data_IF_776777219023
#
_entry.id   IF_776777219023
#
_cell.length_a   1.000
_cell.length_b   1.000
_cell.length_c   1.000
_cell.angle_alpha   90.00
_cell.angle_beta   90.00
_cell.angle_gamma   90.00
#
_symmetry.space_group_name_H-M   'P 1'
#
loop_
_entity.id
_entity.type
_entity.pdbx_description
1 polymer ?
#
# COMPACT_ATOMS: atom_id res chain seq x y z
N UNK A 1 -25.42 -24.86 8.47
CA UNK A 1 -24.59 -23.82 8.02
C UNK A 1 -24.55 -22.82 8.42
N UNK A 2 -24.96 -22.39 8.99
CA UNK A 2 -24.49 -21.05 9.91
C UNK A 2 -23.24 -21.35 10.19
N UNK A 3 -22.11 -22.25 10.49
CA UNK A 3 -20.66 -22.08 10.76
C UNK A 3 -19.90 -21.09 9.61
N UNK A 4 -20.73 -21.84 8.42
CA UNK A 4 -19.79 -21.03 7.29
C UNK A 4 -19.74 -19.58 7.69
N UNK A 5 -20.87 -19.17 7.80
CA UNK A 5 -20.78 -17.69 8.15
C UNK A 5 -20.19 -17.41 9.03
N UNK A 6 -20.37 -17.91 10.33
CA UNK A 6 -19.29 -17.53 11.16
C UNK A 6 -17.90 -17.27 11.11
N UNK A 7 -17.25 -18.74 9.93
CA UNK A 7 -16.20 -19.01 9.72
C UNK A 7 -15.91 -17.62 8.77
N UNK A 8 -16.63 -17.37 7.96
CA UNK A 8 -16.46 -15.90 6.94
C UNK A 8 -16.01 -14.63 7.33
N UNK A 9 -17.12 -14.59 8.60
CA UNK A 9 -17.13 -13.08 9.26
C UNK A 9 -15.98 -13.56 10.41
N UNK A 10 -15.52 -14.45 10.81
CA UNK A 10 -14.37 -14.75 11.61
C UNK A 10 -12.57 -14.29 10.88
N UNK A 11 -12.96 -14.71 9.67
CA UNK A 11 -12.00 -14.86 8.65
C UNK A 11 -11.81 -13.86 7.38
N UNK A 12 -11.45 -12.45 7.61
CA UNK A 12 -11.51 -12.20 6.24
C UNK A 12 -9.79 -12.24 5.37
N UNK A 13 -10.60 -12.90 3.92
CA UNK A 13 -9.16 -12.92 3.08
C UNK A 13 -7.99 -12.43 3.28
N UNK A 14 -7.26 -13.02 3.06
CA UNK A 14 -5.71 -12.14 2.51
C UNK A 14 -6.36 -10.95 1.65
N UNK A 15 -6.91 -11.21 0.40
CA UNK A 15 -6.99 -10.40 -0.82
C UNK A 15 -8.06 -9.07 -0.32
N UNK A 16 -9.13 -9.64 0.32
CA UNK A 16 -10.10 -8.50 0.98
C UNK A 16 -9.31 -7.67 1.86
N UNK A 17 -8.21 -7.91 2.59
CA UNK A 17 -7.22 -7.32 3.83
C UNK A 17 -6.42 -6.17 2.74
N UNK A 18 -5.79 -6.69 1.76
CA UNK A 18 -5.33 -5.98 0.69
C UNK A 18 -6.46 -5.08 0.22
N UNK A 19 -7.44 -5.02 -0.40
CA UNK A 19 -8.61 -4.24 -1.12
C UNK A 19 -8.62 -3.04 0.05
N UNK A 20 -9.05 -3.49 1.44
CA UNK A 20 -9.38 -2.22 2.63
C UNK A 20 -8.26 -1.70 2.85
N UNK A 21 -7.13 -2.37 2.92
CA UNK A 21 -5.69 -1.48 2.91
C UNK A 21 -5.14 -0.53 1.99
N UNK A 22 -6.14 -1.15 0.24
CA UNK A 22 -5.53 -0.01 -0.42
C UNK A 22 -6.89 1.22 -0.16
N UNK A 23 -8.59 0.72 0.09
CA UNK A 23 -8.84 1.98 0.58
C UNK A 23 -8.47 2.86 1.03
N UNK A 24 -7.77 2.44 2.30
CA UNK A 24 -7.45 3.34 3.72
C UNK A 24 -6.11 4.03 2.68
N UNK A 25 -5.37 3.53 1.83
CA UNK A 25 -4.35 4.59 0.99
C UNK A 25 -5.23 5.55 0.44
N UNK A 26 -6.52 4.77 -0.74
CA UNK A 26 -6.98 6.36 -1.14
C UNK A 26 -7.89 7.27 -0.66
N UNK A 27 -8.02 6.99 0.69
CA UNK A 27 -8.74 8.12 2.12
C UNK A 27 -7.65 8.82 2.87
N UNK A 28 -6.23 8.56 2.52
CA UNK A 28 -5.26 9.22 3.07
C UNK A 28 -5.15 8.64 4.74
N UNK A 29 -6.12 7.80 4.75
CA UNK A 29 -6.12 7.57 6.67
C UNK A 29 -5.00 7.08 7.07
N UNK A 30 -3.75 7.82 7.21
CA UNK A 30 -2.79 6.90 7.99
C UNK A 30 -2.94 5.77 9.39
N UNK A 31 -3.90 6.47 10.50
CA UNK A 31 -4.68 5.64 11.57
C UNK A 31 -4.98 3.89 10.60
N UNK A 32 -5.85 4.11 9.55
CA UNK A 32 -6.64 2.78 9.59
C UNK A 32 -5.08 2.04 8.86
N UNK A 33 -4.49 2.46 7.75
CA UNK A 33 -3.64 1.67 7.09
C UNK A 33 -2.52 0.89 8.47
N UNK A 34 -2.07 1.78 9.54
CA UNK A 34 -0.99 1.33 10.55
C UNK A 34 -2.15 0.35 11.61
N UNK A 35 -3.52 0.09 11.26
CA UNK A 35 -4.21 -1.11 11.77
C UNK A 35 -3.89 -2.07 11.32
N UNK A 36 -4.14 -2.51 10.09
CA UNK A 36 -3.69 -3.59 9.24
C UNK A 36 -2.41 -3.96 9.16
N UNK A 37 -1.05 -3.18 10.22
CA UNK A 37 0.37 -3.70 9.84
C UNK A 37 0.53 -4.31 11.23
N UNK A 38 1.86 -5.43 11.26
CA UNK A 38 2.28 -5.46 12.41
C UNK A 38 3.44 -4.72 13.03
N UNK A 39 3.36 -4.64 14.32
CA UNK A 39 4.49 -3.71 15.15
C UNK A 39 5.95 -3.53 14.23
N UNK A 40 6.19 -4.72 13.77
CA UNK A 40 7.94 -5.08 13.40
C UNK A 40 7.49 -4.53 11.61
N UNK A 41 6.73 -3.75 10.86
CA UNK A 41 6.38 -4.14 9.85
C UNK A 41 7.04 -3.09 8.67
N UNK A 42 7.88 -3.63 7.89
CA UNK A 42 8.47 -2.91 6.62
C UNK A 42 8.01 -2.49 5.66
N UNK A 43 8.71 -1.28 5.16
CA UNK A 43 8.04 -0.34 3.90
C UNK A 43 8.76 -0.35 3.07
N UNK A 44 9.39 -0.94 1.89
CA UNK A 44 10.48 -0.23 0.82
C UNK A 44 9.89 0.03 -0.37
N UNK A 45 9.92 1.73 -0.50
CA UNK A 45 9.54 2.63 -1.50
C UNK A 45 9.92 2.15 -2.99
N UNK A 46 9.28 2.72 -3.73
CA UNK A 46 9.89 2.48 -5.58
C UNK A 46 10.66 3.12 -5.80
N UNK A 47 10.85 3.98 -4.83
CA UNK A 47 12.75 4.81 -5.35
C UNK A 47 13.03 4.89 -4.33
N UNK A 48 15.06 4.81 -4.32
CA UNK A 48 15.57 5.30 -3.13
C UNK A 48 16.94 5.22 -3.90
N UNK A 49 18.10 5.27 -2.80
CA UNK A 49 19.61 5.29 -3.80
C UNK A 49 19.86 3.52 -2.93
N UNK A 50 18.86 2.65 -2.75
CA UNK A 50 19.65 0.96 -2.50
C UNK A 50 18.90 0.28 -3.55
N UNK A 51 19.22 -1.22 -3.23
CA UNK A 51 18.57 -2.55 -4.28
C UNK A 51 16.92 -2.57 -4.43
N UNK A 52 16.72 -2.23 -2.92
CA UNK A 52 15.17 -2.20 -2.22
C UNK A 52 14.51 -0.86 -2.30
N UNK A 53 15.42 0.00 -3.08
CA UNK A 53 14.86 1.47 -3.35
C UNK A 53 14.98 2.09 -1.85
N UNK A 54 14.06 2.31 -1.08
CA UNK A 54 14.70 2.78 0.47
C UNK A 54 13.41 2.46 1.40
N UNK A 55 14.27 1.79 2.62
CA UNK A 55 13.37 0.69 3.33
C UNK A 55 12.96 1.09 5.11
N UNK A 56 12.04 1.26 5.50
CA UNK A 56 11.34 1.63 6.22
C UNK A 56 11.19 0.85 7.30
N UNK A 57 11.80 0.76 8.61
CA UNK A 57 11.35 -0.54 9.31
C UNK A 57 10.62 -0.01 11.05
N UNK A 58 9.43 -0.66 10.87
CA UNK A 58 8.37 -0.15 12.60
C UNK A 58 7.21 0.87 11.80
N UNK A 59 6.55 0.79 12.79
CA UNK A 59 5.42 1.48 12.63
C UNK A 59 5.29 2.73 12.64
N UNK A 60 6.34 3.50 13.42
CA UNK A 60 6.50 4.90 13.37
C UNK A 60 7.25 5.30 11.99
N UNK A 61 7.83 5.03 11.59
CA UNK A 61 8.71 5.26 10.48
C UNK A 61 7.94 4.70 8.84
N UNK A 62 7.38 4.03 9.29
CA UNK A 62 6.43 3.27 7.88
C UNK A 62 5.52 4.60 7.74
N UNK A 63 4.44 4.85 9.29
CA UNK A 63 3.43 5.53 8.99
C UNK A 63 4.15 7.00 8.50
N UNK A 64 5.33 7.64 8.92
CA UNK A 64 5.88 8.74 8.30
C UNK A 64 6.19 8.73 7.02
N UNK A 65 6.63 7.88 6.10
CA UNK A 65 6.71 7.13 5.09
C UNK A 65 5.92 7.39 4.56
N UNK A 66 4.16 6.91 4.46
CA UNK A 66 3.06 6.93 4.01
C UNK A 66 2.75 8.53 4.23
N UNK A 67 2.84 8.93 5.48
CA UNK A 67 1.99 10.56 5.42
C UNK A 67 3.19 11.77 4.58
N UNK A 68 4.15 10.87 4.32
CA UNK A 68 4.96 12.00 3.56
C UNK A 68 4.83 12.22 2.15
N UNK A 69 3.78 11.01 1.75
CA UNK A 69 3.42 10.75 0.52
C UNK A 69 2.33 11.58 0.23
N UNK A 70 1.39 11.42 1.25
CA UNK A 70 0.13 12.06 1.31
C UNK A 70 0.29 13.78 1.10
N UNK A 71 1.52 13.79 1.83
CA UNK A 71 1.72 15.56 2.23
C UNK A 71 2.27 15.66 0.63
N UNK A 72 3.13 14.90 -0.14
CA UNK A 72 3.32 15.52 -1.27
C UNK A 72 2.69 15.85 -2.24
N UNK A 73 1.98 15.01 -2.00
CA UNK A 73 0.77 14.61 -3.57
C UNK A 73 -0.48 14.67 -2.86
N UNK A 74 -1.42 16.00 -2.53
CA UNK A 74 -2.72 15.56 -1.48
C UNK A 74 -3.97 15.37 -2.05
N UNK A 75 -3.87 14.98 -3.77
CA UNK A 75 -4.51 14.19 -4.78
C UNK A 75 -3.99 12.70 -5.17
N UNK A 76 -3.26 11.97 -3.86
CA UNK A 76 -2.75 11.04 -4.35
C UNK A 76 -4.31 9.75 -4.25
N UNK A 77 -3.80 9.14 -5.54
CA UNK A 77 -4.79 8.12 -5.65
C UNK A 77 -4.22 7.14 -6.41
N UNK A 78 -4.18 5.81 -6.04
CA UNK A 78 -4.07 4.62 -6.89
C UNK A 78 -5.48 3.73 -7.22
N UNK A 79 -5.71 3.98 -8.31
CA UNK A 79 -6.75 3.41 -8.97
C UNK A 79 -6.93 2.25 -9.54
N UNK A 80 -7.82 1.56 -10.48
CA UNK A 80 -7.91 0.16 -11.18
C UNK A 80 -7.42 -0.74 -10.28
N UNK A 81 -7.68 -1.18 -8.66
CA UNK A 81 -7.09 -1.98 -7.71
C UNK A 81 -7.36 -3.41 -8.32
N UNK A 82 -6.18 -4.00 -8.06
CA UNK A 82 -6.49 -5.74 -8.56
C UNK A 82 -6.12 -6.38 -6.95
N UNK A 83 -6.48 -7.03 -6.65
CA UNK A 83 -5.76 -7.59 -5.41
C UNK A 83 -5.56 -9.27 -5.21
N UNK A 84 -4.09 -9.49 -5.11
CA UNK A 84 -4.22 -11.46 -4.98
C UNK A 84 -3.71 -11.70 -4.43
N UNK A 85 -4.08 -12.85 -3.25
CA UNK A 85 -2.83 -13.51 -2.63
C UNK A 85 -3.49 -14.98 -2.82
N UNK A 86 -2.20 -15.55 -2.16
CA UNK A 86 -1.97 -16.80 -1.96
C UNK A 86 -0.79 -16.89 -0.90
N UNK A 87 -1.42 -17.83 0.20
CA UNK A 87 -0.92 -18.34 1.21
C UNK A 87 -0.30 -17.12 1.93
N UNK A 88 0.89 -16.84 2.26
CA UNK A 88 1.00 -15.44 3.27
C UNK A 88 1.70 -14.18 2.06
N UNK A 89 1.23 -14.47 0.86
CA UNK A 89 2.09 -13.70 -0.23
C UNK A 89 0.71 -12.69 -0.46
N UNK A 90 1.25 -11.65 -1.25
CA UNK A 90 0.05 -10.82 -1.84
C UNK A 90 0.54 -9.61 -2.89
N UNK A 91 -0.28 -9.51 -3.71
CA UNK A 91 0.08 -8.25 -4.86
C UNK A 91 -0.91 -7.42 -4.81
N UNK A 92 -0.86 -5.99 -4.90
CA UNK A 92 -2.30 -5.45 -5.04
C UNK A 92 -1.58 -4.33 -6.49
N UNK A 93 -2.04 -4.78 -7.35
CA UNK A 93 -1.91 -3.40 -8.82
C UNK A 93 -2.51 -2.62 -8.93
N UNK A 94 -2.12 -1.32 -9.41
CA UNK A 94 -2.48 0.16 -9.45
C UNK A 94 -2.18 0.99 -10.60
N UNK A 95 -2.92 1.92 -10.89
CA UNK A 95 -2.52 3.07 -11.35
C UNK A 95 -2.66 4.11 -10.48
N UNK A 96 -0.90 5.08 -10.26
CA UNK A 96 -0.95 6.02 -8.90
C UNK A 96 -1.14 6.89 -10.05
N UNK A 97 -1.51 7.70 -9.54
CA UNK A 97 -1.76 9.44 -10.30
C UNK A 97 -1.76 10.54 -8.81
N UNK A 98 -1.00 11.47 -9.31
CA UNK A 98 -0.46 12.51 -8.14
C UNK A 98 -0.37 13.74 -8.65
N UNK A 99 -0.68 14.93 -8.02
CA UNK A 99 0.11 16.29 -8.45
C UNK A 99 0.33 16.50 -7.31
N UNK A 100 2.10 16.59 -7.43
CA UNK A 100 3.01 17.23 -6.73
C UNK A 100 2.52 18.77 -6.11
N UNK A 101 2.86 19.33 -5.25
CA UNK A 101 2.58 20.49 -4.61
C UNK A 101 3.31 21.41 -5.33
N UNK A 102 4.51 20.78 -5.87
CA UNK A 102 5.70 21.64 -6.38
C UNK A 102 4.90 21.95 -8.35
N UNK A 103 3.94 21.51 -8.61
CA UNK A 103 3.06 21.74 -9.80
C UNK A 103 3.74 20.59 -10.66
N UNK A 104 3.92 19.70 -10.58
CA UNK A 104 4.42 18.59 -11.73
C UNK A 104 3.46 17.14 -11.17
N UNK A 105 3.34 16.40 -12.23
CA UNK A 105 2.46 15.09 -12.05
C UNK A 105 2.84 14.27 -12.16
N UNK A 106 2.66 12.83 -11.66
CA UNK A 106 3.02 10.98 -11.85
C UNK A 106 1.72 10.44 -12.06
N UNK A 107 1.48 9.73 -13.37
CA UNK A 107 0.57 8.81 -13.82
C UNK A 107 1.22 7.66 -14.02
N UNK A 108 1.12 6.93 -13.49
CA UNK A 108 1.80 5.46 -13.50
C UNK A 108 1.27 4.67 -13.29
N UNK A 109 1.69 3.34 -14.00
CA UNK A 109 1.16 1.68 -13.47
C UNK A 109 2.34 1.55 -12.34
N UNK A 110 1.70 0.36 -11.21
CA UNK A 110 2.69 0.19 -10.30
C UNK A 110 1.96 -1.45 -9.71
N UNK A 111 2.88 -2.10 -8.87
CA UNK A 111 1.89 -3.39 -8.10
C UNK A 111 2.98 -2.86 -6.35
N UNK A 112 2.09 -3.73 -5.63
CA UNK A 112 2.87 -3.61 -4.37
C UNK A 112 2.81 -5.01 -4.16
N UNK A 113 4.25 -5.47 -3.87
CA UNK A 113 4.09 -7.05 -3.29
C UNK A 113 4.18 -7.01 -1.41
N UNK A 114 3.82 -8.14 -0.98
CA UNK A 114 3.10 -7.99 0.16
C UNK A 114 3.81 -9.21 1.11
N UNK A 115 3.94 -9.02 2.28
CA UNK A 115 3.91 -10.40 3.02
C UNK A 115 2.94 -10.17 4.43
N UNK A 116 2.53 -11.03 4.52
CA UNK A 116 1.53 -11.13 6.30
C UNK A 116 1.53 -12.31 6.92
N UNK A 117 1.35 -12.16 8.09
CA UNK A 117 1.62 -12.62 8.68
C UNK A 117 0.49 -12.82 10.20
N UNK A 118 -0.39 -13.50 10.67
CA UNK A 118 -1.51 -13.78 11.55
C UNK A 118 -2.38 -12.61 11.07
N UNK A 119 -2.77 -12.62 9.81
CA UNK A 119 -3.79 -11.74 9.37
C UNK A 119 -3.17 -10.14 8.92
N UNK A 120 -2.33 -9.99 9.00
CA UNK A 120 -1.96 -8.48 9.48
C UNK A 120 -0.78 -8.06 8.13
N UNK A 121 -0.20 -7.30 7.74
CA UNK A 121 0.60 -6.72 6.64
C UNK A 121 2.31 -7.03 7.63
N UNK A 122 3.06 -7.50 7.17
CA UNK A 122 4.28 -7.17 7.40
C UNK A 122 5.36 -6.75 6.82
N UNK A 123 4.89 -6.83 5.40
CA UNK A 123 6.13 -6.08 4.60
C UNK A 123 5.03 -5.14 3.27
N UNK A 124 5.40 -4.70 2.93
CA UNK A 124 4.91 -3.55 1.64
C UNK A 124 6.23 -3.41 0.93
N UNK A 125 6.74 -4.12 -0.06
CA UNK A 125 7.30 -3.31 -1.57
C UNK A 125 6.33 -2.99 -2.39
N UNK A 126 6.91 -1.57 -2.93
CA UNK A 126 6.59 -0.71 -3.97
C UNK A 126 7.15 -0.84 -4.68
N UNK A 127 6.49 -0.97 -5.86
CA UNK A 127 7.23 -0.91 -7.42
C UNK A 127 6.36 -0.28 -8.43
N UNK A 128 7.25 0.83 -9.14
CA UNK A 128 6.34 1.36 -9.90
C UNK A 128 7.39 1.74 -11.14
N UNK A 129 6.11 1.90 -12.17
CA UNK A 129 7.11 2.37 -13.91
C UNK A 129 7.61 3.27 -13.50
N UNK A 130 8.73 3.53 -13.99
CA UNK A 130 9.29 5.54 -14.11
C UNK A 130 8.91 5.84 -15.45
N UNK A 131 8.30 7.14 -15.44
CA UNK A 131 8.17 7.97 -17.03
C UNK A 131 8.62 9.49 -16.31
N UNK A 132 8.80 10.18 -17.59
CA UNK A 132 8.95 11.63 -17.34
C UNK A 132 7.72 12.24 -16.70
N UNK A 133 7.86 13.51 -15.78
CA UNK A 133 7.05 14.18 -14.38
C UNK A 133 5.93 14.41 -15.76
N UNK A 134 4.50 14.71 -15.76
CA UNK A 134 3.81 15.36 -16.46
C UNK A 134 3.84 16.97 -16.44
N UNK A 135 3.47 17.55 -17.07
CA UNK A 135 3.35 19.21 -16.99
C UNK A 135 2.10 19.47 -16.39
N UNK A 136 1.44 20.14 -15.67
CA UNK A 136 -0.03 20.53 -15.08
C UNK A 136 -0.55 21.77 -15.42
#
# INVERSE_FOLDING_TARGET
MTDTTLATCAATSAAETLAAFSDAFNRHDADALMGFMTEDCVFDAAAGPDVNGKRFVGRDAVRMAFEAVFAAFPDAHWGQGRHYAIGDRGVSEWVFTGTHTEGWRIEAEGCDLFELRNGLIAVKRAFRKERPKLNV
#
